data_IF_702638721278
#
_entry.id   IF_702638721278
#
_cell.length_a   1.000
_cell.length_b   1.000
_cell.length_c   1.000
_cell.angle_alpha   90.00
_cell.angle_beta   90.00
_cell.angle_gamma   90.00
#
_symmetry.space_group_name_H-M   'P 1'
#
loop_
_entity.id
_entity.type
_entity.pdbx_description
1 polymer ?
#
# COMPACT_ATOMS: atom_id res chain seq x y z
N UNK A 1 -14.40 12.53 -10.35
CA UNK A 1 -15.03 11.01 -9.21
C UNK A 1 -13.48 10.72 -9.59
N UNK A 2 -12.03 11.15 -8.51
CA UNK A 2 -11.11 9.94 -8.56
C UNK A 2 -11.60 8.20 -8.24
N UNK A 3 -11.60 7.46 -9.18
CA UNK A 3 -12.09 5.97 -9.42
C UNK A 3 -10.98 5.54 -7.86
N UNK A 4 -11.49 5.12 -7.27
CA UNK A 4 -11.25 3.96 -5.97
C UNK A 4 -10.46 2.85 -6.37
N UNK A 5 -9.31 2.53 -6.14
CA UNK A 5 -8.38 1.17 -7.11
C UNK A 5 -8.40 0.13 -5.85
N UNK A 6 -8.44 -1.09 -6.24
CA UNK A 6 -7.94 -1.63 -4.84
C UNK A 6 -6.93 -2.82 -5.98
N UNK A 7 -5.65 -2.85 -4.45
CA UNK A 7 -4.51 -4.25 -5.19
C UNK A 7 -4.21 -5.06 -3.94
N UNK A 8 -4.17 -6.45 -4.66
CA UNK A 8 -3.70 -7.23 -3.16
C UNK A 8 -2.48 -7.83 -3.02
N UNK A 9 -1.49 -7.07 -2.51
CA UNK A 9 0.16 -7.69 -2.54
C UNK A 9 0.66 -7.93 -0.90
N UNK A 10 2.12 -7.90 -0.86
CA UNK A 10 3.20 -7.80 0.28
C UNK A 10 3.71 -6.62 -0.18
N UNK A 11 4.11 -6.24 1.71
CA UNK A 11 4.97 -4.79 1.24
C UNK A 11 5.97 -4.81 1.14
N UNK A 12 7.18 -4.74 0.64
CA UNK A 12 8.39 -5.14 0.56
C UNK A 12 9.61 -4.13 0.76
N UNK A 13 9.04 -2.99 1.24
CA UNK A 13 9.32 -1.64 1.60
C UNK A 13 9.11 -0.54 2.10
N UNK A 14 9.37 -0.24 3.18
CA UNK A 14 8.71 1.25 3.95
C UNK A 14 9.48 2.15 4.30
N UNK A 15 9.42 3.24 3.92
CA UNK A 15 10.06 4.48 4.00
C UNK A 15 9.46 5.44 4.61
N UNK A 16 9.25 6.29 5.65
CA UNK A 16 8.11 7.40 6.48
C UNK A 16 6.97 6.64 6.17
N UNK A 17 6.02 7.77 5.36
CA UNK A 17 4.55 7.62 5.13
C UNK A 17 4.50 6.51 3.79
N UNK A 18 5.84 6.06 2.96
CA UNK A 18 5.85 6.00 1.56
C UNK A 18 5.73 4.05 1.87
N UNK A 19 5.57 3.95 1.07
CA UNK A 19 5.96 1.72 1.01
C UNK A 19 5.35 1.54 -0.69
N UNK A 20 6.02 0.18 -0.84
CA UNK A 20 5.92 -0.31 -1.91
C UNK A 20 5.19 -1.84 -1.77
N UNK A 21 4.55 -2.49 -2.94
CA UNK A 21 3.77 -3.61 -2.55
C UNK A 21 3.96 -4.05 -4.14
N UNK A 22 4.19 -5.55 -3.62
CA UNK A 22 4.53 -6.46 -4.87
C UNK A 22 2.96 -7.14 -4.69
N UNK A 23 2.56 -7.30 -6.17
CA UNK A 23 1.09 -8.11 -6.29
C UNK A 23 1.81 -9.31 -6.48
N UNK A 24 0.68 -10.82 -6.71
CA UNK A 24 0.82 -11.57 -6.73
C UNK A 24 1.37 -11.92 -8.56
N UNK A 25 1.45 -11.05 -9.22
CA UNK A 25 2.11 -11.05 -10.50
C UNK A 25 3.46 -10.78 -10.44
N UNK A 26 3.94 -10.27 -9.34
CA UNK A 26 5.39 -9.41 -9.01
C UNK A 26 5.52 -7.75 -9.67
N UNK A 27 4.44 -7.77 -9.43
CA UNK A 27 4.19 -6.40 -10.37
C UNK A 27 4.56 -5.36 -8.72
N UNK A 28 5.49 -4.16 -8.81
CA UNK A 28 5.64 -3.42 -7.59
C UNK A 28 4.88 -1.97 -8.11
N UNK A 29 4.34 -1.11 -6.91
CA UNK A 29 3.58 -0.51 -6.66
C UNK A 29 3.58 0.55 -5.79
N UNK A 30 4.05 1.83 -5.87
CA UNK A 30 4.33 2.64 -4.72
C UNK A 30 3.15 3.19 -4.60
N UNK A 31 2.97 3.69 -3.14
CA UNK A 31 2.01 4.38 -2.29
C UNK A 31 2.81 4.99 -1.37
N UNK A 32 1.91 6.45 -1.18
CA UNK A 32 1.83 7.13 -0.24
C UNK A 32 0.83 7.04 0.93
N UNK A 33 0.83 6.77 2.16
CA UNK A 33 -0.19 6.81 2.69
C UNK A 33 -0.82 8.07 2.75
N UNK A 34 -2.36 7.87 2.96
CA UNK A 34 -2.79 9.20 2.80
C UNK A 34 -3.06 9.20 4.64
N UNK A 35 -3.22 10.82 5.05
CA UNK A 35 -3.15 11.12 6.57
C UNK A 35 -4.43 10.92 7.23
N UNK A 36 -5.36 10.27 6.32
CA UNK A 36 -6.82 9.87 6.81
C UNK A 36 -6.88 8.14 6.76
N UNK A 37 -5.89 7.36 6.62
CA UNK A 37 -5.67 6.17 6.38
C UNK A 37 -5.85 5.51 8.06
N UNK A 38 -6.58 4.71 8.24
CA UNK A 38 -6.92 4.43 9.98
C UNK A 38 -5.37 3.33 10.05
N UNK A 39 -4.35 3.28 9.70
CA UNK A 39 -3.23 2.68 10.03
C UNK A 39 -2.04 3.69 10.12
N UNK A 40 -0.80 3.19 10.95
CA UNK A 40 0.00 3.89 11.08
C UNK A 40 1.13 3.21 10.13
N UNK A 41 2.49 4.00 10.29
CA UNK A 41 3.41 3.46 9.65
C UNK A 41 3.98 2.10 10.24
N UNK A 42 4.40 2.04 11.93
CA UNK A 42 4.31 1.41 12.45
C UNK A 42 3.48 -0.29 12.33
N UNK A 43 2.43 0.10 11.77
CA UNK A 43 1.42 -0.89 11.40
C UNK A 43 1.81 -1.80 10.13
N UNK A 44 2.01 -0.89 8.61
CA UNK A 44 2.98 -0.96 8.19
C UNK A 44 4.14 -1.88 7.93
N UNK A 45 5.13 -1.26 8.81
CA UNK A 45 6.47 -2.07 9.13
C UNK A 45 6.48 -3.34 9.77
N UNK A 46 4.93 -3.66 10.93
CA UNK A 46 4.86 -4.74 11.53
C UNK A 46 4.50 -6.25 10.17
N UNK A 47 3.65 -5.62 9.22
CA UNK A 47 3.39 -6.43 8.04
C UNK A 47 4.12 -6.26 7.02
N UNK A 48 5.05 -5.61 6.63
CA UNK A 48 6.48 -6.09 6.15
C UNK A 48 7.41 -6.98 6.62
N UNK A 49 7.88 -7.00 7.78
CA UNK A 49 8.43 -8.18 8.66
C UNK A 49 7.67 -9.60 8.62
N UNK A 50 6.15 -9.26 8.61
CA UNK A 50 5.62 -10.52 9.16
C UNK A 50 5.27 -11.07 7.36
N UNK A 51 5.40 -10.44 6.54
CA UNK A 51 5.14 -10.72 4.89
C UNK A 51 3.75 -11.02 5.03
N UNK A 52 2.95 -10.52 5.78
CA UNK A 52 1.46 -10.31 5.28
C UNK A 52 0.98 -9.65 4.11
N UNK A 53 0.21 -10.73 3.81
CA UNK A 53 -0.61 -10.07 2.64
C UNK A 53 -1.85 -8.94 2.98
N UNK A 54 -2.00 -7.64 2.28
CA UNK A 54 -2.94 -7.10 2.41
C UNK A 54 -3.53 -7.19 1.02
N UNK A 55 -4.74 -6.18 1.48
CA UNK A 55 -5.63 -5.59 0.87
C UNK A 55 -5.49 -4.19 0.59
N UNK A 56 -5.13 -2.81 0.07
CA UNK A 56 -4.83 -1.70 -0.40
C UNK A 56 -5.73 -1.06 -1.77
N UNK A 57 -6.73 -0.13 -0.68
CA UNK A 57 -7.36 1.05 -1.54
C UNK A 57 -6.82 2.05 -1.82
N UNK A 58 -6.47 2.69 -2.70
CA UNK A 58 -5.94 3.57 -3.17
C UNK A 58 -6.56 4.65 -4.48
N UNK A 59 -6.11 5.73 -4.75
CA UNK A 59 -6.45 6.57 -5.99
C UNK A 59 -5.35 6.73 -6.14
N UNK A 60 -4.98 7.55 -7.99
CA UNK A 60 -4.24 7.55 -8.67
C UNK A 60 -3.59 6.62 -9.46
N UNK A 61 -2.32 6.71 -9.83
CA UNK A 61 -1.27 5.88 -10.59
C UNK A 61 -0.33 5.08 -10.62
N UNK A 62 -0.21 4.23 -9.18
CA UNK A 62 0.77 3.90 -8.78
C UNK A 62 1.74 3.28 -9.61
N UNK A 63 1.54 2.79 -10.78
CA UNK A 63 2.58 2.04 -11.30
C UNK A 63 3.13 3.15 -12.28
N UNK A 64 2.90 4.51 -12.33
CA UNK A 64 3.78 5.80 -13.25
C UNK A 64 4.24 7.02 -12.48
N UNK A 65 4.00 6.70 -10.89
CA UNK A 65 4.03 7.36 -10.09
C UNK A 65 4.24 7.09 -8.54
N UNK A 66 3.20 7.50 -7.77
CA UNK A 66 2.67 6.92 -6.50
C UNK A 66 0.92 7.37 -6.32
N UNK A 67 0.53 6.02 -5.65
CA UNK A 67 -0.81 6.13 -5.51
C UNK A 67 -0.94 6.36 -3.84
N UNK A 68 -1.99 7.22 -4.23
CA UNK A 68 -2.58 7.55 -2.30
C UNK A 68 -3.36 6.19 -1.77
N UNK A 69 -2.61 5.87 -0.78
CA UNK A 69 -3.23 4.73 -0.31
C UNK A 69 -4.41 5.30 1.02
N UNK A 70 -5.64 4.90 0.59
CA UNK A 70 -6.61 5.40 1.63
C UNK A 70 -6.95 4.26 2.63
N UNK A 71 -6.94 3.29 2.61
CA UNK A 71 -6.54 2.32 3.52
C UNK A 71 -5.71 0.99 3.16
N UNK A 72 -5.19 0.13 4.33
CA UNK A 72 -4.12 -0.77 4.01
C UNK A 72 -5.26 -1.88 5.13
N UNK A 73 -5.45 -3.17 4.98
CA UNK A 73 -5.69 -3.96 5.55
C UNK A 73 -5.20 -5.55 5.32
N UNK A 74 -4.66 -5.87 6.51
CA UNK A 74 -4.52 -7.44 6.48
C UNK A 74 -5.39 -8.36 5.85
N UNK A 75 -4.91 -9.34 5.10
CA UNK A 75 -5.84 -10.62 4.56
C UNK A 75 -5.80 -11.62 5.50
#
# INVERSE_FOLDING_TARGET
MAEEKEITGRIILVQEERFRIVDNRGRSFLFDLSHRAPVTNQDLINWSKAKTWLVVEYEGEPEMESGIAHSVKAV
#
